data_IF_217001711079
#
_entry.id   IF_217001711079
#
_cell.length_a   1.000
_cell.length_b   1.000
_cell.length_c   1.000
_cell.angle_alpha   90.00
_cell.angle_beta   90.00
_cell.angle_gamma   90.00
#
_symmetry.space_group_name_H-M   'P 1'
#
loop_
_entity.id
_entity.type
_entity.pdbx_description
1 polymer ?
#
# COMPACT_ATOMS: atom_id res chain seq x y z
N UNK A 1 52.61 -33.50 -5.83
CA UNK A 1 52.31 -32.12 -5.02
C UNK A 1 50.60 -31.39 -6.18
N UNK A 2 50.55 -32.26 -7.30
CA UNK A 2 49.02 -31.56 -7.80
C UNK A 2 48.04 -32.29 -7.13
N UNK A 3 48.20 -33.84 -6.22
CA UNK A 3 46.91 -34.13 -6.00
C UNK A 3 45.76 -33.25 -4.14
N UNK A 4 47.17 -32.48 -3.78
CA UNK A 4 46.63 -31.90 -2.48
C UNK A 4 46.01 -30.70 -3.25
N UNK A 5 46.52 -29.94 -3.82
CA UNK A 5 46.17 -28.56 -4.62
C UNK A 5 44.41 -29.21 -5.44
N UNK A 6 44.51 -29.66 -5.96
CA UNK A 6 43.47 -30.25 -6.84
C UNK A 6 42.21 -30.70 -5.70
N UNK A 7 42.55 -31.40 -4.84
CA UNK A 7 41.88 -31.39 -3.80
C UNK A 7 40.98 -30.57 -3.16
N UNK A 8 42.14 -29.59 -2.60
CA UNK A 8 41.59 -28.44 -2.01
C UNK A 8 40.77 -27.48 -2.82
N UNK A 9 41.01 -27.55 -4.36
CA UNK A 9 40.45 -26.77 -5.68
C UNK A 9 38.86 -27.36 -5.70
N UNK A 10 38.83 -28.60 -5.50
CA UNK A 10 37.33 -29.31 -5.23
C UNK A 10 36.73 -29.01 -4.10
N UNK A 11 37.22 -28.98 -2.73
CA UNK A 11 36.80 -28.72 -1.82
C UNK A 11 36.24 -26.81 -1.98
N UNK A 12 37.25 -26.29 -1.92
CA UNK A 12 36.73 -24.59 -2.31
C UNK A 12 35.65 -24.16 -3.18
N UNK A 13 35.73 -25.09 -4.36
CA UNK A 13 34.35 -25.28 -5.49
C UNK A 13 33.39 -25.90 -4.80
N UNK A 14 33.20 -26.66 -4.19
CA UNK A 14 32.40 -26.98 -3.25
C UNK A 14 31.64 -25.84 -1.98
N UNK A 15 32.65 -25.42 -1.92
CA UNK A 15 32.25 -24.63 -0.72
C UNK A 15 31.35 -22.87 -1.08
N UNK A 16 31.73 -22.93 -2.00
CA UNK A 16 31.43 -21.60 -2.88
C UNK A 16 29.91 -21.83 -3.40
N UNK A 17 30.00 -23.16 -4.37
CA UNK A 17 28.43 -23.25 -4.54
C UNK A 17 27.97 -23.89 -4.10
N UNK A 18 27.93 -24.44 -2.76
CA UNK A 18 27.00 -24.47 -1.45
C UNK A 18 26.25 -22.84 -0.89
N UNK A 19 27.33 -22.69 -1.16
CA UNK A 19 27.16 -20.65 -0.44
C UNK A 19 26.74 -19.91 -1.58
N UNK A 20 26.06 -19.90 -2.96
CA UNK A 20 26.01 -19.26 -4.09
C UNK A 20 24.39 -20.03 -4.02
N UNK A 21 24.14 -21.24 -4.06
CA UNK A 21 22.56 -22.20 -3.88
C UNK A 21 22.62 -21.42 -2.98
N UNK A 22 22.93 -21.53 -1.34
CA UNK A 22 22.02 -20.67 0.34
C UNK A 22 21.75 -19.61 -0.34
N UNK A 23 22.27 -18.54 -0.59
CA UNK A 23 22.13 -17.37 -0.96
C UNK A 23 20.77 -16.98 -2.06
N UNK A 24 21.36 -18.33 -2.94
CA UNK A 24 19.97 -18.02 -4.43
C UNK A 24 18.50 -18.37 -3.63
N UNK A 25 18.69 -19.33 -2.90
CA UNK A 25 17.52 -19.67 -2.35
C UNK A 25 16.87 -18.85 -0.78
N UNK A 26 17.74 -18.44 -0.41
CA UNK A 26 17.35 -16.98 0.72
C UNK A 26 16.89 -15.66 -0.49
N UNK A 27 17.44 -15.63 -1.11
CA UNK A 27 16.95 -14.78 -2.22
C UNK A 27 15.27 -14.54 -2.52
N UNK A 28 15.07 -15.89 -3.62
CA UNK A 28 13.80 -16.23 -3.36
C UNK A 28 12.88 -16.28 -2.42
N UNK A 29 13.12 -17.16 -1.49
CA UNK A 29 12.50 -17.17 -0.22
C UNK A 29 11.97 -16.17 0.54
N UNK A 30 13.25 -14.98 0.14
CA UNK A 30 12.65 -13.72 0.63
C UNK A 30 11.69 -13.07 -0.16
N UNK A 31 11.76 -13.23 -1.32
CA UNK A 31 10.94 -12.62 -2.54
C UNK A 31 9.47 -13.21 -2.43
N UNK A 32 9.14 -14.53 -2.22
CA UNK A 32 7.65 -15.07 -1.87
C UNK A 32 7.05 -14.87 -0.41
N UNK A 33 8.30 -15.07 0.65
CA UNK A 33 7.79 -14.39 1.97
C UNK A 33 7.00 -12.69 1.64
N UNK A 34 8.08 -11.62 0.82
CA UNK A 34 7.61 -10.21 0.97
C UNK A 34 6.21 -10.14 0.35
N UNK A 35 5.81 -10.84 -0.87
CA UNK A 35 4.80 -11.08 -1.86
C UNK A 35 3.48 -11.68 -1.27
N UNK A 36 3.78 -12.52 0.08
CA UNK A 36 3.17 -13.18 1.01
C UNK A 36 2.62 -11.58 2.06
N UNK A 37 3.81 -11.24 2.45
CA UNK A 37 3.53 -10.26 4.02
C UNK A 37 2.50 -8.96 3.03
N UNK A 38 3.29 -8.92 1.75
CA UNK A 38 2.39 -7.26 1.99
C UNK A 38 0.79 -7.58 0.64
N UNK A 39 0.62 -8.68 0.45
CA UNK A 39 -0.52 -9.07 0.32
C UNK A 39 -1.47 -9.66 1.52
N UNK A 40 -1.09 -9.94 2.85
CA UNK A 40 -1.60 -9.80 3.57
C UNK A 40 -2.10 -8.60 4.52
N UNK A 41 -0.73 -7.54 4.30
CA UNK A 41 -1.14 -6.89 5.43
C UNK A 41 -1.45 -5.71 4.54
N UNK A 42 -1.71 -5.58 3.12
CA UNK A 42 -2.80 -4.60 2.22
C UNK A 42 -3.99 -5.03 2.32
N UNK A 43 -4.71 -6.62 2.28
CA UNK A 43 -5.72 -7.19 2.53
C UNK A 43 -6.36 -6.88 3.93
N UNK A 44 -5.63 -6.58 5.10
CA UNK A 44 -6.41 -5.59 6.34
C UNK A 44 -6.87 -4.84 6.33
N UNK A 45 -8.11 -4.64 7.19
CA UNK A 45 -8.69 -3.46 7.66
C UNK A 45 -7.98 -2.85 8.86
N UNK A 46 -8.35 -1.35 8.86
CA UNK A 46 -7.65 -0.51 9.75
C UNK A 46 -8.08 -1.74 11.06
N UNK A 47 -8.70 -2.39 11.36
CA UNK A 47 -9.41 -2.23 12.78
C UNK A 47 -8.28 -3.79 12.66
N UNK A 48 -8.85 -4.70 12.09
CA UNK A 48 -7.32 -6.18 11.82
C UNK A 48 -6.35 -5.58 12.05
N UNK A 49 -5.66 -4.73 11.05
CA UNK A 49 -4.31 -4.39 11.49
C UNK A 49 -3.77 -3.76 12.68
N UNK A 50 -4.37 -2.97 13.49
CA UNK A 50 -4.13 -3.11 14.79
C UNK A 50 -5.44 -2.24 15.47
N UNK A 51 -5.81 -3.25 16.52
CA UNK A 51 -6.95 -2.71 17.03
C UNK A 51 -6.45 -1.90 18.12
N UNK A 52 -5.31 -1.98 18.67
CA UNK A 52 -5.21 -0.51 19.97
C UNK A 52 -5.44 0.31 19.08
N UNK A 53 -4.53 0.60 18.02
CA UNK A 53 -3.90 2.16 17.40
C UNK A 53 -5.34 2.54 16.88
N UNK A 54 -6.32 1.34 16.20
CA UNK A 54 -7.57 1.73 15.58
C UNK A 54 -8.62 2.33 17.03
N UNK A 55 -8.49 1.92 18.11
CA UNK A 55 -9.45 2.31 19.08
C UNK A 55 -8.96 3.61 19.89
N UNK A 56 -7.84 3.56 19.75
CA UNK A 56 -6.94 5.14 20.17
C UNK A 56 -7.87 5.89 19.20
N UNK A 57 -7.24 5.82 17.91
CA UNK A 57 -7.97 6.67 16.62
C UNK A 57 -9.43 7.20 17.05
N UNK A 58 -10.14 6.39 16.53
CA UNK A 58 -11.25 6.34 17.02
C UNK A 58 -11.84 7.30 18.40
N UNK A 59 -11.52 7.05 19.64
CA UNK A 59 -12.05 7.40 20.51
C UNK A 59 -11.40 9.20 20.48
N UNK A 60 -9.86 9.64 19.95
CA UNK A 60 -9.32 10.82 19.52
C UNK A 60 -10.83 11.82 18.62
N UNK A 61 -10.84 10.77 17.57
CA UNK A 61 -11.86 11.89 16.35
C UNK A 61 -13.31 11.38 17.04
N UNK A 62 -13.90 10.71 17.92
CA UNK A 62 -15.12 11.11 18.25
C UNK A 62 -15.23 11.99 19.82
N UNK A 63 -14.15 11.84 20.81
CA UNK A 63 -14.51 12.85 21.99
C UNK A 63 -13.83 14.16 21.91
N UNK A 64 -12.61 14.24 20.96
CA UNK A 64 -11.83 15.13 20.43
C UNK A 64 -12.40 16.45 18.86
N UNK A 65 -12.51 15.63 18.30
CA UNK A 65 -12.35 16.51 16.69
C UNK A 65 -13.58 16.40 16.34
N UNK A 66 -15.15 15.31 16.97
CA UNK A 66 -16.39 15.69 16.15
C UNK A 66 -17.09 16.44 17.06
N UNK A 67 -16.60 16.76 18.28
CA UNK A 67 -17.35 18.21 18.71
C UNK A 67 -16.45 19.45 18.06
N UNK A 68 -15.28 19.48 17.44
CA UNK A 68 -14.41 20.47 17.13
C UNK A 68 -15.63 21.15 15.84
N UNK A 69 -15.53 19.74 15.19
CA UNK A 69 -16.21 19.81 13.54
C UNK A 69 -17.91 20.39 14.02
N UNK A 70 -18.26 20.17 14.94
CA UNK A 70 -19.98 20.40 15.86
C UNK A 70 -19.83 21.80 15.96
N UNK A 71 -18.89 22.66 16.19
CA UNK A 71 -18.93 24.21 16.27
C UNK A 71 -18.38 24.45 14.91
N UNK A 72 -17.68 24.21 14.10
CA UNK A 72 -17.57 24.29 12.51
C UNK A 72 -18.84 24.57 11.73
N UNK A 73 -19.51 22.92 12.10
CA UNK A 73 -20.52 23.08 11.54
C UNK A 73 -22.29 23.90 11.82
N UNK A 74 -21.32 23.96 13.14
CA UNK A 74 -22.75 25.64 13.23
C UNK A 74 -22.77 26.85 12.67
N UNK A 75 -21.10 27.11 12.83
CA UNK A 75 -21.03 28.32 11.93
C UNK A 75 -20.83 28.10 10.50
N UNK A 76 -20.79 26.72 9.63
CA UNK A 76 -20.90 26.79 8.41
C UNK A 76 -22.38 27.21 8.22
N UNK A 77 -23.50 26.16 8.83
CA UNK A 77 -25.18 26.57 8.86
C UNK A 77 -25.55 27.74 9.27
N UNK A 78 -24.82 28.65 10.22
CA UNK A 78 -25.36 29.92 10.27
C UNK A 78 -25.08 30.81 9.12
N UNK A 79 -23.90 30.57 8.63
CA UNK A 79 -23.38 31.30 7.71
C UNK A 79 -24.07 31.13 6.42
N UNK A 80 -24.63 29.63 6.32
CA UNK A 80 -25.75 29.48 4.91
C UNK A 80 -26.96 30.07 5.04
N UNK A 81 -27.54 29.88 6.31
CA UNK A 81 -28.79 30.67 6.69
C UNK A 81 -28.67 32.25 6.33
N UNK A 82 -27.71 33.30 6.91
CA UNK A 82 -27.59 34.30 6.85
C UNK A 82 -27.47 34.60 4.63
N UNK A 83 -26.20 33.85 4.50
CA UNK A 83 -26.63 33.38 2.28
C UNK A 83 -27.69 33.76 2.07
N UNK A 84 -28.51 32.83 2.43
CA UNK A 84 -30.26 32.55 2.16
C UNK A 84 -31.20 33.66 2.56
N UNK A 85 -30.61 33.97 3.48
CA UNK A 85 -31.32 35.56 3.58
C UNK A 85 -31.09 37.24 2.89
N UNK A 86 -29.89 36.75 2.66
CA UNK A 86 -29.29 38.06 2.56
C UNK A 86 -29.50 37.97 0.58
N UNK A 87 -29.07 37.08 -0.20
CA UNK A 87 -29.58 36.86 -1.53
C UNK A 87 -30.64 37.09 -1.94
N UNK A 88 -31.91 37.32 -1.61
CA UNK A 88 -33.07 37.59 -1.61
C UNK A 88 -33.36 39.26 -1.66
N UNK A 89 -33.05 39.81 -1.72
CA UNK A 89 -33.29 41.60 -1.85
C UNK A 89 -34.98 41.77 -0.71
N UNK A 90 -35.93 40.88 -0.71
CA UNK A 90 -37.56 41.55 -0.37
C UNK A 90 -37.68 40.05 0.57
N UNK A 91 -37.46 40.31 1.98
CA UNK A 91 -37.98 39.60 3.36
C UNK A 91 -39.04 38.99 3.31
N UNK A 92 -39.92 39.80 2.01
CA UNK A 92 -41.60 39.26 2.08
C UNK A 92 -41.24 38.18 1.50
N UNK A 93 -40.68 37.32 0.58
CA UNK A 93 -40.60 36.25 -0.25
C UNK A 93 -40.14 34.88 0.19
N UNK A 94 -39.91 35.13 1.51
CA UNK A 94 -39.05 33.75 2.28
C UNK A 94 -39.73 33.02 2.43
N UNK A 95 -39.40 31.94 1.31
CA UNK A 95 -40.78 30.97 1.59
C UNK A 95 -40.36 29.75 1.90
N UNK A 96 -41.55 29.34 2.77
CA UNK A 96 -41.61 28.64 4.03
C UNK A 96 -40.82 26.91 3.51
N UNK A 97 -40.68 27.35 1.99
CA UNK A 97 -39.98 25.38 1.68
C UNK A 97 -38.57 25.70 1.63
N UNK A 98 -37.80 27.16 1.09
CA UNK A 98 -36.30 27.30 1.42
C UNK A 98 -35.84 26.71 3.05
N UNK A 99 -36.82 27.49 4.04
CA UNK A 99 -36.42 27.11 5.39
C UNK A 99 -36.52 25.70 5.57
N UNK A 100 -37.10 25.09 5.52
CA UNK A 100 -37.13 23.31 5.28
C UNK A 100 -36.58 22.80 4.69
N UNK A 101 -35.54 23.25 3.37
CA UNK A 101 -34.56 22.75 2.65
C UNK A 101 -33.30 22.70 3.73
N UNK A 102 -33.45 23.94 4.61
CA UNK A 102 -32.00 24.27 5.10
C UNK A 102 -32.05 23.31 6.43
N UNK A 103 -33.08 23.32 6.92
CA UNK A 103 -33.72 22.16 8.14
C UNK A 103 -32.77 20.74 7.82
N UNK A 104 -33.48 20.44 6.88
CA UNK A 104 -33.26 18.52 6.14
C UNK A 104 -32.16 18.82 6.14
N UNK A 105 -31.04 20.12 5.08
CA UNK A 105 -29.56 19.93 4.96
C UNK A 105 -29.13 19.95 6.49
N UNK A 106 -29.27 20.94 7.05
CA UNK A 106 -28.55 20.74 8.62
C UNK A 106 -28.57 19.43 9.29
N UNK A 107 -29.93 18.60 9.23
CA UNK A 107 -30.12 17.62 9.75
C UNK A 107 -29.24 16.36 8.91
N UNK A 108 -28.77 16.20 8.30
CA UNK A 108 -28.12 15.12 7.37
C UNK A 108 -26.72 15.68 7.67
N UNK A 109 -26.37 17.12 7.50
CA UNK A 109 -25.23 17.51 8.18
C UNK A 109 -24.58 16.93 9.19
N UNK A 110 -25.12 16.88 10.11
CA UNK A 110 -24.91 16.42 11.45
C UNK A 110 -24.92 15.31 11.57
N UNK A 111 -25.70 14.28 10.72
CA UNK A 111 -26.09 12.84 10.95
C UNK A 111 -24.81 12.38 10.30
N UNK A 112 -24.08 13.14 8.78
CA UNK A 112 -22.83 12.74 8.68
C UNK A 112 -21.58 13.20 9.53
N UNK A 113 -21.72 14.32 9.98
CA UNK A 113 -20.29 14.34 10.90
C UNK A 113 -20.48 13.46 12.32
N UNK A 114 -21.51 13.05 12.65
CA UNK A 114 -21.74 12.45 14.19
C UNK A 114 -21.35 11.05 13.79
N UNK A 115 -21.53 10.37 12.54
CA UNK A 115 -21.45 9.04 11.67
C UNK A 115 -20.01 8.82 11.09
N UNK A 116 -19.09 9.80 11.56
CA UNK A 116 -18.37 10.31 10.42
C UNK A 116 -17.11 9.05 10.26
N UNK A 117 -16.63 8.11 11.52
CA UNK A 117 -16.20 6.96 11.65
C UNK A 117 -16.82 6.06 11.04
N UNK A 118 -18.29 5.91 10.86
CA UNK A 118 -18.92 4.66 10.41
C UNK A 118 -19.11 4.51 8.71
N UNK A 119 -18.80 5.94 8.62
CA UNK A 119 -18.99 6.07 7.43
C UNK A 119 -17.23 6.17 6.24
N UNK A 120 -16.55 6.96 6.85
CA UNK A 120 -15.08 6.42 6.35
C UNK A 120 -14.18 4.93 6.76
N UNK A 121 -14.79 4.56 7.74
CA UNK A 121 -14.86 2.47 7.69
C UNK A 121 -15.06 1.68 7.00
N UNK A 122 -16.82 2.53 6.56
CA UNK A 122 -17.35 1.27 5.38
C UNK A 122 -16.28 1.66 4.06
N UNK A 123 -15.43 3.07 3.98
CA UNK A 123 -15.62 3.27 2.59
C UNK A 123 -14.00 2.27 2.52
N UNK A 124 -13.28 1.99 3.21
CA UNK A 124 -12.11 1.12 3.98
C UNK A 124 -12.22 -0.21 3.24
N UNK A 125 -13.76 -1.30 3.84
CA UNK A 125 -14.32 -2.10 4.00
C UNK A 125 -14.43 -2.37 2.77
N UNK A 126 -15.33 -1.75 1.78
CA UNK A 126 -15.45 -1.95 0.60
C UNK A 126 -14.40 -1.97 0.00
N UNK A 127 -13.38 -0.89 -0.22
CA UNK A 127 -11.59 -0.86 -0.65
C UNK A 127 -11.21 -2.65 -0.57
N UNK A 128 -11.44 -3.45 0.65
CA UNK A 128 -10.61 -4.30 0.91
C UNK A 128 -11.40 -5.63 0.11
N UNK A 129 -12.49 -5.42 0.21
CA UNK A 129 -12.99 -6.34 -0.73
C UNK A 129 -12.81 -6.18 -2.42
N UNK A 130 -12.62 -5.23 -2.67
CA UNK A 130 -11.46 -5.23 -3.67
C UNK A 130 -10.09 -5.50 -3.79
N UNK A 131 -9.53 -5.17 -2.81
CA UNK A 131 -8.39 -6.28 -3.08
C UNK A 131 -8.41 -7.30 -2.52
N UNK A 132 -9.23 -7.85 -1.62
CA UNK A 132 -9.25 -9.27 -1.64
C UNK A 132 -9.71 -10.25 -2.74
N UNK A 133 -10.31 -9.64 -3.53
CA UNK A 133 -11.16 -10.52 -4.63
C UNK A 133 -9.61 -10.16 -5.85
N UNK A 134 -9.05 -8.83 -5.89
CA UNK A 134 -8.15 -9.26 -6.40
C UNK A 134 -6.78 -9.95 -6.45
N UNK A 135 -6.40 -10.29 -4.79
CA UNK A 135 -5.47 -11.18 -4.71
C UNK A 135 -5.68 -12.78 -4.67
N UNK A 136 -7.00 -13.03 -4.85
CA UNK A 136 -7.65 -14.18 -5.05
C UNK A 136 -7.06 -14.33 -7.14
N UNK A 137 -7.42 -13.47 -7.82
CA UNK A 137 -7.40 -13.09 -9.61
C UNK A 137 -5.93 -13.91 -9.37
N UNK A 138 -4.73 -13.05 -8.58
CA UNK A 138 -3.38 -12.84 -8.49
C UNK A 138 -2.52 -13.67 -7.94
N UNK A 139 -2.89 -13.73 -6.80
CA UNK A 139 -2.24 -15.41 -5.98
C UNK A 139 -2.28 -16.08 -6.67
N UNK A 140 -3.88 -16.71 -7.24
CA UNK A 140 -3.59 -18.23 -7.72
C UNK A 140 -3.18 -18.35 -9.17
N UNK A 141 -2.46 -17.45 -9.43
CA UNK A 141 -1.39 -17.87 -11.19
C UNK A 141 0.51 -17.91 -10.37
N UNK A 142 0.41 -16.94 -9.16
CA UNK A 142 1.95 -16.49 -9.20
C UNK A 142 2.92 -17.05 -8.16
N UNK A 143 2.09 -18.32 -7.46
CA UNK A 143 3.24 -18.58 -6.87
C UNK A 143 4.84 -19.30 -7.53
N UNK A 144 5.90 -18.14 -7.23
CA UNK A 144 6.89 -18.72 -7.99
C UNK A 144 7.75 -20.32 -7.78
N UNK A 145 7.87 -21.35 -7.92
CA UNK A 145 8.04 -22.53 -8.15
C UNK A 145 10.03 -22.16 -8.06
N UNK A 146 10.62 -22.00 -6.81
CA UNK A 146 11.69 -21.65 -6.65
C UNK A 146 12.32 -23.05 -6.62
N UNK A 147 11.82 -23.92 -6.25
CA UNK A 147 12.91 -25.39 -7.25
C UNK A 147 13.13 -25.50 -8.06
N UNK A 148 12.09 -25.40 -9.26
CA UNK A 148 12.45 -25.59 -10.86
C UNK A 148 13.62 -24.61 -11.13
N UNK A 149 13.61 -23.26 -10.82
CA UNK A 149 14.32 -22.20 -10.71
C UNK A 149 15.62 -22.41 -10.33
N UNK A 150 15.78 -23.21 -9.16
CA UNK A 150 17.23 -23.31 -8.41
C UNK A 150 17.78 -24.47 -9.29
N UNK A 151 16.45 -25.49 -9.37
CA UNK A 151 17.47 -26.75 -10.27
C UNK A 151 17.98 -26.72 -11.18
N UNK A 152 17.38 -25.60 -12.20
CA UNK A 152 18.00 -25.09 -13.50
C UNK A 152 19.75 -24.91 -13.38
N UNK A 153 19.31 -23.69 -12.17
CA UNK A 153 20.74 -23.16 -12.26
C UNK A 153 21.93 -23.87 -11.55
N UNK A 154 21.28 -24.97 -10.43
CA UNK A 154 22.58 -25.93 -10.09
C UNK A 154 23.35 -26.37 -10.80
N UNK A 155 23.17 -27.26 -11.88
CA UNK A 155 23.47 -27.76 -13.41
C UNK A 155 24.55 -26.38 -13.83
N UNK A 156 24.27 -25.13 -13.82
CA UNK A 156 25.24 -24.42 -14.28
C UNK A 156 26.57 -24.14 -13.13
N UNK A 157 26.03 -23.83 -12.08
CA UNK A 157 26.67 -23.50 -11.21
C UNK A 157 27.79 -24.79 -11.18
N UNK A 158 27.26 -26.12 -11.10
CA UNK A 158 28.31 -27.16 -11.17
C UNK A 158 29.16 -27.34 -12.28
N UNK A 159 29.39 -26.65 -12.86
CA UNK A 159 30.08 -26.14 -13.97
C UNK A 159 31.07 -25.10 -13.97
N UNK A 160 30.83 -24.27 -13.78
CA UNK A 160 31.95 -23.22 -13.24
C UNK A 160 32.99 -23.47 -12.73
N UNK A 161 33.83 -22.90 -14.05
CA UNK A 161 35.18 -22.64 -12.91
C UNK A 161 35.61 -21.98 -11.71
N UNK A 162 36.48 -22.66 -10.45
CA UNK A 162 36.91 -21.56 -9.15
C UNK A 162 36.62 -20.11 -8.84
N UNK A 163 37.09 -19.84 -10.35
CA UNK A 163 37.77 -18.34 -10.13
C UNK A 163 35.98 -17.63 -10.37
N UNK A 164 35.20 -18.18 -11.32
CA UNK A 164 34.21 -17.74 -11.98
C UNK A 164 32.24 -17.49 -10.47
N UNK A 165 32.74 -19.07 -9.86
CA UNK A 165 32.36 -18.89 -8.82
C UNK A 165 32.29 -18.28 -7.76
N UNK A 166 33.80 -17.91 -7.14
CA UNK A 166 33.94 -16.70 -6.51
C UNK A 166 33.27 -15.32 -6.76
N UNK A 167 33.63 -14.93 -7.86
CA UNK A 167 32.73 -13.78 -8.48
C UNK A 167 31.28 -13.82 -7.86
N UNK A 168 31.01 -15.36 -8.96
CA UNK A 168 29.11 -15.02 -8.42
C UNK A 168 28.51 -14.91 -6.82
N UNK A 169 29.67 -15.64 -5.95
CA UNK A 169 29.49 -16.14 -4.31
C UNK A 169 29.09 -14.57 -3.66
N UNK A 170 30.55 -13.98 -4.20
CA UNK A 170 30.35 -12.27 -4.03
C UNK A 170 29.10 -11.02 -4.46
N UNK A 171 29.11 -11.37 -5.91
CA UNK A 171 27.66 -11.27 -6.45
C UNK A 171 26.59 -11.39 -5.09
N UNK A 172 26.23 -12.36 -5.04
CA UNK A 172 24.48 -12.95 -4.65
C UNK A 172 24.95 -12.77 -2.96
N UNK A 173 25.66 -12.58 -1.95
CA UNK A 173 26.22 -11.61 -0.87
C UNK A 173 25.92 -10.35 -1.40
N UNK A 174 26.25 -9.69 -2.26
CA UNK A 174 25.77 -8.13 -2.16
C UNK A 174 24.67 -7.98 -2.79
N UNK A 175 24.18 -8.62 -3.73
CA UNK A 175 22.22 -8.77 -3.65
C UNK A 175 21.62 -8.81 -2.62
N UNK A 176 21.65 -10.43 -2.08
CA UNK A 176 21.13 -10.30 -0.46
C UNK A 176 21.21 -9.36 0.22
N UNK A 177 22.12 -8.55 0.42
CA UNK A 177 22.25 -7.69 1.39
C UNK A 177 20.95 -6.54 1.03
N UNK A 178 21.38 -5.98 -0.85
CA UNK A 178 20.44 -5.47 -1.05
C UNK A 178 19.42 -5.38 -0.87
N UNK A 179 18.64 -6.68 -1.19
CA UNK A 179 17.36 -7.57 -0.75
C UNK A 179 16.82 -7.27 0.06
N UNK A 180 17.66 -7.49 1.26
CA UNK A 180 17.59 -7.05 2.77
C UNK A 180 16.86 -5.36 2.67
N UNK A 181 17.98 -4.65 2.52
CA UNK A 181 17.23 -3.17 2.51
C UNK A 181 15.80 -2.88 1.75
N UNK A 182 15.89 -3.23 0.57
CA UNK A 182 14.78 -3.16 -0.05
C UNK A 182 13.40 -3.78 0.19
N UNK A 183 13.90 -4.99 1.02
CA UNK A 183 12.32 -5.30 1.90
C UNK A 183 11.51 -4.40 2.71
N UNK A 184 12.74 -3.87 3.38
CA UNK A 184 12.79 -2.67 4.84
C UNK A 184 12.24 -1.65 4.27
N UNK A 185 12.68 -0.64 2.76
CA UNK A 185 12.03 -0.15 1.82
C UNK A 185 10.12 -0.04 1.48
N UNK A 186 9.89 -1.30 1.54
CA UNK A 186 8.75 -1.83 0.97
C UNK A 186 7.72 -2.21 1.76
N UNK A 187 8.72 -2.30 3.22
CA UNK A 187 7.51 -2.84 4.63
C UNK A 187 6.93 -0.90 4.62
N UNK A 188 8.01 -0.15 4.83
CA UNK A 188 8.31 1.35 5.00
C UNK A 188 6.85 1.78 4.34
N UNK A 189 6.18 1.31 2.58
CA UNK A 189 5.55 1.83 1.97
C UNK A 189 4.48 1.19 2.72
N UNK A 190 4.19 0.21 3.13
CA UNK A 190 2.97 -0.71 3.53
C UNK A 190 2.70 0.20 4.65
N UNK A 191 3.15 -0.16 5.48
CA UNK A 191 3.06 0.43 6.80
C UNK A 191 2.80 1.76 7.00
N UNK A 192 3.81 2.48 6.40
CA UNK A 192 2.99 4.21 5.74
C UNK A 192 2.21 4.66 5.04
N UNK A 193 1.42 3.94 4.38
CA UNK A 193 -0.20 3.89 3.95
C UNK A 193 -0.82 3.71 5.24
N UNK A 194 -1.03 2.75 6.08
CA UNK A 194 -1.96 2.40 7.24
C UNK A 194 -1.85 3.70 8.30
N UNK A 195 -0.59 4.20 8.44
CA UNK A 195 -0.49 5.19 9.07
C UNK A 195 -1.20 6.66 8.64
N UNK A 196 -0.92 7.09 6.99
CA UNK A 196 -2.13 7.75 6.61
C UNK A 196 -3.19 7.37 6.70
N UNK A 197 -3.88 6.25 6.40
CA UNK A 197 -5.09 6.10 6.74
C UNK A 197 -5.70 6.30 7.93
N UNK A 198 -5.07 6.03 9.27
CA UNK A 198 -5.70 6.44 10.48
C UNK A 198 -5.39 7.99 10.75
N UNK A 199 -4.56 8.69 10.12
CA UNK A 199 -4.48 10.00 10.41
C UNK A 199 -5.45 10.66 9.76
N UNK A 200 -5.96 10.62 8.19
CA UNK A 200 -6.88 10.91 7.46
C UNK A 200 -8.21 10.94 8.01
N UNK A 201 -8.12 9.61 8.41
CA UNK A 201 -9.44 9.41 9.15
C UNK A 201 -9.99 9.94 10.61
N UNK A 202 -8.90 10.08 11.44
CA UNK A 202 -8.57 11.12 12.69
C UNK A 202 -9.67 12.42 12.47
N UNK A 203 -9.12 13.19 11.45
CA UNK A 203 -9.78 14.44 11.63
C UNK A 203 -10.93 14.27 10.17
N UNK A 204 -11.49 13.19 10.19
CA UNK A 204 -12.31 13.09 8.79
C UNK A 204 -13.85 13.89 9.54
N UNK A 205 -14.47 14.26 10.77
CA UNK A 205 -15.20 15.25 10.86
C UNK A 205 -15.33 16.68 10.73
N UNK A 206 -14.00 17.34 10.83
CA UNK A 206 -13.81 18.61 10.35
C UNK A 206 -13.92 18.97 8.72
N UNK A 207 -13.25 18.54 7.83
CA UNK A 207 -13.75 18.13 6.06
C UNK A 207 -15.33 17.89 5.71
N UNK A 208 -15.96 17.06 6.53
CA UNK A 208 -17.09 16.47 6.60
C UNK A 208 -18.35 17.56 7.03
N UNK A 209 -17.68 18.51 8.45
CA UNK A 209 -18.95 19.37 8.35
C UNK A 209 -18.79 20.70 7.45
N UNK A 210 -17.48 20.74 6.69
CA UNK A 210 -18.16 21.85 5.56
C UNK A 210 -18.38 21.15 4.66
N UNK A 211 -18.40 20.21 4.17
CA UNK A 211 -19.22 19.59 2.77
C UNK A 211 -20.74 20.33 2.40
N UNK A 212 -21.31 20.64 3.48
CA UNK A 212 -22.85 20.90 3.37
C UNK A 212 -22.78 22.47 2.75
N UNK A 213 -22.48 22.68 2.75
CA UNK A 213 -21.78 24.68 2.32
C UNK A 213 -21.64 24.53 1.17
N UNK A 214 -22.25 25.54 -0.14
CA UNK A 214 -21.53 25.68 -1.32
C UNK A 214 -19.99 26.14 -1.66
N UNK A 215 -19.72 27.05 -0.54
CA UNK A 215 -18.61 28.22 -1.09
C UNK A 215 -17.19 27.08 0.01
N UNK A 216 -17.68 26.34 0.91
CA UNK A 216 -16.76 25.68 1.80
C UNK A 216 -16.55 23.86 0.85
N UNK A 217 -17.46 23.45 0.52
CA UNK A 217 -18.00 22.47 0.38
C UNK A 217 -16.70 21.36 -0.16
N UNK A 218 -15.99 22.55 -0.80
CA UNK A 218 -14.63 21.44 -1.73
C UNK A 218 -13.77 21.12 -0.80
N UNK A 219 -13.42 21.19 0.07
CA UNK A 219 -13.02 20.34 1.55
C UNK A 219 -13.35 19.28 1.47
N UNK A 220 -14.58 18.95 2.07
CA UNK A 220 -15.20 17.99 2.13
C UNK A 220 -15.20 16.86 0.89
N UNK A 221 -15.70 17.52 0.07
CA UNK A 221 -15.25 16.56 -0.95
C UNK A 221 -14.27 16.49 -1.86
N UNK A 222 -12.82 17.09 -1.64
CA UNK A 222 -11.46 16.50 -1.76
C UNK A 222 -11.06 15.80 -0.65
N UNK A 223 -11.67 15.78 0.98
CA UNK A 223 -11.60 14.85 1.79
C UNK A 223 -12.29 13.47 1.38
N UNK A 224 -13.11 12.93 0.66
CA UNK A 224 -13.66 11.88 0.54
C UNK A 224 -12.70 11.29 -0.60
N UNK A 225 -12.25 12.32 -1.62
CA UNK A 225 -11.58 11.47 -2.54
C UNK A 225 -10.51 11.23 -2.24
N UNK A 226 -9.13 11.89 -1.25
CA UNK A 226 -8.67 10.93 -0.49
C UNK A 226 -8.58 10.32 -0.07
N UNK A 227 -10.05 10.30 0.68
CA UNK A 227 -10.35 8.31 1.27
C UNK A 227 -10.07 7.63 0.44
N UNK A 228 -11.34 7.75 -0.89
CA UNK A 228 -11.63 6.35 -1.82
C UNK A 228 -9.61 6.03 -2.60
N UNK A 229 -9.03 7.14 -2.90
CA UNK A 229 -7.60 7.10 -3.37
C UNK A 229 -7.24 6.46 -2.50
N UNK A 230 -6.74 6.37 -0.83
CA UNK A 230 -6.28 5.71 -0.12
C UNK A 230 -6.77 4.31 0.15
N UNK A 231 -8.10 4.37 -0.19
CA UNK A 231 -8.67 2.74 -0.43
C UNK A 231 -7.64 2.00 -1.31
N UNK A 232 -7.97 2.67 -2.62
CA UNK A 232 -7.54 2.57 -3.92
C UNK A 232 -6.32 1.80 -4.38
N UNK A 233 -5.51 2.88 -3.49
CA UNK A 233 -3.84 2.60 -3.33
C UNK A 233 -3.75 1.24 -2.78
N UNK A 234 -4.52 0.27 -2.06
CA UNK A 234 -3.82 -0.97 -1.49
C UNK A 234 -4.78 -1.77 -2.77
N UNK A 235 -5.17 -1.63 -3.72
CA UNK A 235 -5.42 -2.44 -4.99
C UNK A 235 -4.19 -2.00 -5.79
N UNK A 236 -3.88 -0.75 -6.71
CA UNK A 236 -2.72 -0.87 -6.87
C UNK A 236 -1.39 -1.49 -6.37
N UNK A 237 -1.25 -1.74 -5.06
CA UNK A 237 -0.25 -1.99 -4.53
C UNK A 237 -0.24 -3.44 -4.89
N UNK A 238 -1.59 -4.29 -4.65
CA UNK A 238 -1.63 -5.60 -5.52
C UNK A 238 -1.41 -5.96 -6.62
N UNK A 239 -1.50 -5.02 -7.53
CA UNK A 239 -1.19 -5.03 -9.38
C UNK A 239 0.30 -4.99 -9.19
N UNK A 240 0.72 -4.00 -8.36
CA UNK A 240 2.32 -4.09 -8.80
C UNK A 240 3.12 -5.47 -7.89
N UNK A 241 2.16 -5.76 -7.00
CA UNK A 241 3.02 -7.56 -6.42
C UNK A 241 2.97 -8.50 -7.53
N UNK A 242 1.91 -8.38 -8.07
CA UNK A 242 1.01 -9.34 -9.00
C UNK A 242 2.34 -9.53 -10.35
N UNK A 243 2.25 -7.87 -10.92
CA UNK A 243 3.54 -7.86 -11.81
C UNK A 243 4.57 -8.46 -11.02
N UNK A 244 5.02 -8.14 -10.29
CA UNK A 244 6.21 -8.41 -9.57
C UNK A 244 6.63 -9.76 -9.59
N UNK A 245 5.84 -10.77 -9.01
CA UNK A 245 5.86 -12.25 -9.05
C UNK A 245 5.94 -12.67 -10.17
N UNK A 246 5.18 -12.35 -11.59
CA UNK A 246 5.76 -12.77 -13.11
C UNK A 246 6.59 -12.36 -13.59
N UNK A 247 7.19 -11.16 -13.46
CA UNK A 247 8.60 -11.11 -13.70
C UNK A 247 9.73 -11.54 -13.45
N UNK A 248 9.64 -12.00 -11.81
CA UNK A 248 10.95 -13.17 -11.06
C UNK A 248 10.19 -14.26 -11.46
N UNK A 249 9.04 -14.87 -11.57
CA UNK A 249 8.95 -16.29 -12.39
C UNK A 249 9.79 -16.43 -13.54
N UNK A 250 9.73 -15.53 -14.70
CA UNK A 250 10.39 -15.03 -15.63
C UNK A 250 12.11 -15.20 -15.75
N UNK A 251 12.65 -15.70 -14.25
CA UNK A 251 14.24 -15.50 -14.35
C UNK A 251 14.31 -16.98 -14.93
N UNK A 252 13.83 -17.73 -14.11
CA UNK A 252 13.97 -19.24 -14.48
C UNK A 252 14.35 -19.82 -15.92
N UNK A 253 14.50 -19.11 -16.61
CA UNK A 253 14.10 -19.92 -18.39
C UNK A 253 15.22 -19.24 -18.85
N UNK A 254 16.47 -20.21 -19.18
CA UNK A 254 17.19 -19.79 -19.65
C UNK A 254 18.25 -18.84 -19.83
N UNK A 255 18.42 -17.94 -18.41
CA UNK A 255 18.91 -17.07 -17.77
C UNK A 255 20.75 -18.00 -17.22
N UNK A 256 21.76 -17.06 -17.74
CA UNK A 256 22.92 -17.29 -17.29
C UNK A 256 23.18 -17.27 -15.35
N UNK A 257 23.49 -17.30 -14.67
CA UNK A 257 23.26 -17.51 -13.05
C UNK A 257 23.76 -15.91 -12.58
N UNK A 258 24.75 -15.33 -13.19
CA UNK A 258 24.80 -14.42 -12.96
C UNK A 258 23.88 -13.42 -13.34
N UNK A 259 23.04 -13.56 -14.73
CA UNK A 259 21.63 -12.31 -14.85
C UNK A 259 20.94 -13.09 -14.36
N UNK A 260 20.08 -14.13 -13.56
CA UNK A 260 19.59 -14.21 -13.11
C UNK A 260 19.17 -13.70 -11.47
N UNK A 261 20.65 -13.30 -10.39
CA UNK A 261 20.98 -12.59 -9.61
C UNK A 261 20.67 -11.07 -9.77
N UNK A 262 20.92 -10.75 -10.76
CA UNK A 262 20.63 -9.21 -11.16
C UNK A 262 19.46 -8.59 -11.75
N UNK A 263 18.71 -9.56 -12.17
CA UNK A 263 17.71 -9.20 -12.65
C UNK A 263 16.75 -9.95 -11.58
N UNK A 264 16.90 -10.73 -10.56
CA UNK A 264 15.80 -10.87 -9.19
C UNK A 264 16.35 -9.25 -8.46
N UNK A 265 17.30 -8.62 -8.45
CA UNK A 265 17.54 -7.29 -7.64
C UNK A 265 16.75 -6.29 -8.66
N UNK A 266 17.05 -6.29 -9.50
CA UNK A 266 16.64 -5.46 -10.59
C UNK A 266 14.86 -5.32 -10.53
N UNK A 267 14.28 -6.34 -10.43
CA UNK A 267 12.63 -6.62 -10.12
C UNK A 267 12.71 -6.33 -8.81
N UNK A 268 12.83 -6.42 -7.77
CA UNK A 268 12.86 -5.81 -6.57
C UNK A 268 12.58 -3.95 -6.19
N UNK A 269 13.79 -3.91 -7.11
CA UNK A 269 14.15 -2.32 -6.94
C UNK A 269 13.22 -1.94 -7.76
N UNK A 270 12.52 -2.34 -8.88
CA UNK A 270 11.42 -1.92 -9.89
C UNK A 270 10.06 -1.63 -8.76
N UNK A 271 9.73 -2.47 -8.03
CA UNK A 271 8.80 -2.91 -7.28
C UNK A 271 9.08 -1.82 -6.23
N UNK A 272 9.82 -1.69 -5.65
CA UNK A 272 10.03 -0.51 -4.30
C UNK A 272 9.65 0.59 -4.95
N UNK A 273 10.11 1.19 -6.23
CA UNK A 273 9.80 2.30 -6.96
C UNK A 273 8.36 2.34 -7.29
N UNK A 274 8.07 1.04 -7.60
CA UNK A 274 6.50 1.48 -8.09
C UNK A 274 5.48 1.87 -6.82
N UNK A 275 5.98 1.15 -5.82
CA UNK A 275 5.31 0.90 -4.81
C UNK A 275 4.76 2.40 -3.91
N UNK A 276 5.82 2.97 -3.99
CA UNK A 276 6.35 4.69 -4.09
C UNK A 276 5.43 5.51 -4.57
N UNK A 277 5.18 4.83 -5.84
CA UNK A 277 4.19 5.90 -6.82
C UNK A 277 2.87 5.68 -6.76
N UNK A 278 2.12 4.79 -5.90
CA UNK A 278 1.12 4.15 -5.75
C UNK A 278 0.01 5.13 -5.41
N UNK A 279 0.72 5.91 -3.97
CA UNK A 279 -0.13 6.68 -3.70
C UNK A 279 -0.37 8.04 -4.45
N UNK A 280 1.04 8.63 -4.92
CA UNK A 280 0.73 9.56 -5.69
C UNK A 280 -0.60 9.41 -6.94
N UNK A 281 -0.39 8.31 -7.88
CA UNK A 281 -1.14 7.64 -8.35
C UNK A 281 -2.49 7.57 -8.65
N UNK A 282 -2.88 6.91 -7.11
CA UNK A 282 -4.18 6.89 -6.42
C UNK A 282 -5.01 8.49 -6.39
N UNK A 283 -4.44 9.56 -5.61
CA UNK A 283 -4.52 10.54 -5.71
C UNK A 283 -5.24 11.17 -7.05
N UNK A 284 -4.34 11.32 -7.76
CA UNK A 284 -4.23 11.52 -9.44
C UNK A 284 -5.54 10.92 -10.53
N UNK A 285 -5.79 9.83 -10.04
CA UNK A 285 -7.08 8.98 -10.23
C UNK A 285 -8.11 9.59 -9.91
N UNK A 286 -8.61 9.98 -8.95
CA UNK A 286 -9.09 10.37 -8.07
C UNK A 286 -9.70 11.91 -7.48
N UNK A 287 -8.76 12.50 -8.54
CA UNK A 287 -8.78 14.12 -8.14
C UNK A 287 -8.26 14.73 -6.97
N UNK A 288 -7.99 14.03 -6.13
CA UNK A 288 -7.51 14.92 -4.67
C UNK A 288 -6.10 15.20 -5.14
N UNK A 289 -6.06 16.28 -4.56
CA UNK A 289 -5.34 17.50 -4.07
C UNK A 289 -4.83 17.55 -2.66
#
# INVERSE_FOLDING_TARGET
MGGILDKLDEWLRGLLADGIKGNLTGMFDSVNTEVGEIAGQVGQTPQAWNSGVFSMIQNLSETVIVPIAGVILTFVMCYELIQLVTERNNLHDIDTWMFFKWVFKTFCAVLIVTNTWNIVMGIFDVAQNVVNASADVIIGDTSVNISSVISNLDAQIEALPTGELFGLWFQSIFVGLTMNILSICIMLVVYGRMIEVYLTTSVGPIPLATMTNRDWGTTGQNYLRSLFALGFQAFLIMVCVGIYSVLVQSIGVGSDVSAAIWSCMGYTVLLCFALFKTGSLSKSLFGAH
#
